data_IF_522492885751
#
_entry.id   IF_522492885751
#
_cell.length_a   1.000
_cell.length_b   1.000
_cell.length_c   1.000
_cell.angle_alpha   90.00
_cell.angle_beta   90.00
_cell.angle_gamma   90.00
#
_symmetry.space_group_name_H-M   'P 1'
#
loop_
_entity.id
_entity.type
_entity.pdbx_description
1 polymer ?
#
# COMPACT_ATOMS: atom_id res chain seq x y z
N UNK A 1 5.69 -3.24 28.88
CA UNK A 1 7.05 -3.73 27.77
C UNK A 1 8.06 -4.05 28.70
N UNK A 2 8.90 -5.57 28.13
CA UNK A 2 9.86 -6.04 29.03
C UNK A 2 11.66 -5.15 29.04
N UNK A 3 12.11 -4.98 29.39
CA UNK A 3 13.37 -4.48 29.64
C UNK A 3 14.16 -4.83 28.00
N UNK A 4 14.07 -6.41 28.08
CA UNK A 4 14.42 -6.91 26.34
C UNK A 4 14.19 -6.23 25.11
N UNK A 5 13.31 -5.88 25.33
CA UNK A 5 12.34 -5.51 24.55
C UNK A 5 12.06 -4.11 24.24
N UNK A 6 12.24 -3.37 25.60
CA UNK A 6 13.05 -2.00 25.37
C UNK A 6 14.44 -1.81 24.43
N UNK A 7 15.08 -2.47 25.27
CA UNK A 7 16.82 -2.59 24.80
C UNK A 7 16.78 -2.80 23.14
N UNK A 8 15.72 -3.74 22.92
CA UNK A 8 15.98 -4.26 21.36
C UNK A 8 15.44 -3.02 20.74
N UNK A 9 14.16 -2.37 20.85
CA UNK A 9 14.05 -1.27 20.13
C UNK A 9 14.55 -0.02 19.94
N UNK A 10 15.73 0.33 21.37
CA UNK A 10 16.65 1.58 21.04
C UNK A 10 17.83 1.03 20.22
N UNK A 11 17.76 -0.04 20.33
CA UNK A 11 19.25 -0.44 19.30
C UNK A 11 18.49 -0.18 17.89
N UNK A 12 17.07 -1.07 17.62
CA UNK A 12 16.99 -0.79 16.43
C UNK A 12 16.54 0.92 16.19
N UNK A 13 16.11 1.70 16.70
CA UNK A 13 15.68 3.56 16.22
C UNK A 13 17.43 3.86 16.05
N UNK A 14 18.58 3.31 17.21
CA UNK A 14 19.75 4.35 17.00
C UNK A 14 20.70 3.24 15.80
N UNK A 15 19.77 2.21 15.04
CA UNK A 15 19.97 2.04 13.76
C UNK A 15 19.84 2.17 12.42
N UNK A 16 18.79 2.51 12.46
CA UNK A 16 17.86 2.70 11.20
C UNK A 16 17.01 4.18 11.31
N UNK A 17 17.18 4.80 12.61
CA UNK A 17 16.60 5.83 12.99
C UNK A 17 15.03 5.93 13.10
N UNK A 18 14.05 6.68 13.77
CA UNK A 18 13.11 7.21 14.04
C UNK A 18 11.70 7.72 12.80
N UNK A 19 12.55 8.12 11.74
CA UNK A 19 11.36 9.19 10.80
C UNK A 19 11.21 7.65 9.72
N UNK A 20 9.86 8.10 9.48
CA UNK A 20 9.03 7.15 8.47
C UNK A 20 9.09 7.54 7.17
N UNK A 21 9.42 7.00 6.45
CA UNK A 21 9.63 7.61 4.94
C UNK A 21 8.95 6.30 4.35
N UNK A 22 7.86 6.79 3.36
CA UNK A 22 6.78 6.22 2.09
C UNK A 22 8.11 6.20 0.83
N UNK A 23 8.34 5.20 0.54
CA UNK A 23 9.20 4.78 -0.78
C UNK A 23 8.47 4.78 -2.17
N UNK A 24 7.04 4.33 -1.88
CA UNK A 24 6.05 5.03 -3.04
C UNK A 24 6.04 6.52 -3.73
N UNK A 25 6.15 7.15 -4.93
CA UNK A 25 5.92 8.15 -4.85
C UNK A 25 4.52 8.43 -4.82
N UNK A 26 4.40 9.80 -4.69
CA UNK A 26 2.52 9.85 -4.42
C UNK A 26 2.26 11.27 -4.16
N UNK A 27 1.42 12.31 -4.69
CA UNK A 27 1.47 13.49 -4.50
C UNK A 27 -0.35 13.25 -3.29
N UNK A 28 -1.21 12.66 -3.96
CA UNK A 28 -2.27 12.37 -3.10
C UNK A 28 -2.45 11.06 -3.16
N UNK A 29 -3.51 11.00 -1.78
CA UNK A 29 -3.77 9.69 -1.34
C UNK A 29 -4.52 8.65 -2.21
N UNK A 30 -4.75 8.54 -3.02
CA UNK A 30 -5.08 7.54 -4.33
C UNK A 30 -4.65 7.24 -5.21
N UNK A 31 -3.29 8.18 -5.56
CA UNK A 31 -1.92 8.04 -6.06
C UNK A 31 -1.14 6.98 -5.29
N UNK A 32 -1.21 7.38 -4.07
CA UNK A 32 -0.74 5.95 -3.19
C UNK A 32 -1.29 4.85 -2.66
N UNK A 33 -2.46 4.87 -2.65
CA UNK A 33 -3.17 3.44 -2.93
C UNK A 33 -3.34 2.42 -4.50
N UNK A 34 -3.08 3.36 -5.57
CA UNK A 34 -2.86 3.05 -6.60
C UNK A 34 -1.50 1.98 -7.24
N UNK A 35 -0.58 2.66 -6.48
CA UNK A 35 1.07 2.29 -6.01
C UNK A 35 1.16 1.43 -5.45
N UNK A 36 0.09 1.23 -4.10
CA UNK A 36 0.54 -0.16 -3.20
C UNK A 36 -0.36 -1.47 -4.00
N UNK A 37 -1.46 -1.13 -4.67
CA UNK A 37 -2.01 -2.48 -5.54
C UNK A 37 -0.85 -2.73 -6.46
N UNK A 38 0.10 -1.46 -7.25
CA UNK A 38 1.15 -2.15 -8.30
C UNK A 38 1.97 -2.73 -7.40
N UNK A 39 2.57 -2.66 -6.09
CA UNK A 39 3.71 -3.00 -5.55
C UNK A 39 3.67 -4.93 -5.48
N UNK A 40 2.42 -4.89 -5.63
CA UNK A 40 2.19 -6.71 -4.70
C UNK A 40 3.13 -7.50 -5.79
N UNK A 41 3.86 -8.13 -4.97
CA UNK A 41 4.94 -8.88 -5.87
C UNK A 41 6.03 -8.00 -6.63
N UNK A 42 5.84 -6.96 -6.64
CA UNK A 42 6.86 -5.91 -7.07
C UNK A 42 7.76 -4.81 -6.32
N UNK A 43 8.89 -4.39 -6.96
CA UNK A 43 9.80 -3.62 -6.10
C UNK A 43 9.07 -2.11 -6.34
N UNK A 44 9.04 -1.37 -4.80
CA UNK A 44 9.24 0.17 -5.52
C UNK A 44 9.41 0.67 -6.11
N UNK A 45 10.94 0.36 -6.57
CA UNK A 45 11.55 1.13 -7.31
C UNK A 45 10.89 1.08 -8.96
N UNK A 46 10.22 -0.17 -9.37
CA UNK A 46 9.79 -0.55 -10.34
C UNK A 46 8.62 0.03 -10.37
N UNK A 47 7.52 -0.16 -9.22
CA UNK A 47 6.38 0.71 -9.14
C UNK A 47 6.67 2.43 -9.35
N UNK A 48 7.45 2.56 -8.82
CA UNK A 48 7.75 4.20 -9.48
C UNK A 48 8.27 4.87 -10.67
N UNK A 49 8.69 3.99 -11.17
CA UNK A 49 8.74 3.82 -12.67
C UNK A 49 7.64 4.12 -13.43
N UNK A 50 6.95 3.30 -13.32
CA UNK A 50 5.58 2.71 -14.09
C UNK A 50 4.60 4.25 -13.84
N UNK A 51 4.43 4.61 -12.24
CA UNK A 51 3.58 5.56 -11.81
C UNK A 51 4.23 6.91 -12.51
N UNK A 52 5.15 6.76 -12.43
CA UNK A 52 5.61 8.39 -13.32
C UNK A 52 4.88 8.50 -14.56
N UNK A 53 4.61 7.98 -15.45
CA UNK A 53 4.05 7.49 -17.21
C UNK A 53 2.60 7.49 -16.34
N UNK A 54 2.05 6.95 -15.52
CA UNK A 54 0.94 6.58 -15.06
C UNK A 54 -0.13 7.39 -15.09
N UNK A 55 0.58 8.09 -14.19
CA UNK A 55 -0.42 9.28 -13.74
C UNK A 55 -0.34 10.67 -14.34
N UNK A 56 0.32 10.68 -14.81
CA UNK A 56 0.27 11.83 -16.35
C UNK A 56 -0.94 11.11 -17.42
N UNK A 57 -0.63 10.11 -17.70
CA UNK A 57 -2.09 9.35 -18.50
C UNK A 57 -3.15 9.35 -17.80
N UNK A 58 -3.54 9.12 -16.74
CA UNK A 58 -4.62 9.13 -15.59
C UNK A 58 -4.36 10.12 -14.71
N UNK A 59 -4.57 11.25 -14.85
CA UNK A 59 -4.37 12.53 -14.49
C UNK A 59 -5.46 12.63 -12.98
N UNK A 60 -6.35 11.53 -12.88
CA UNK A 60 -7.64 11.54 -12.06
C UNK A 60 -8.19 10.56 -12.05
N UNK A 61 -9.00 10.17 -11.01
CA UNK A 61 -9.72 8.76 -10.38
C UNK A 61 -10.49 8.16 -11.37
N UNK A 62 -11.48 9.48 -12.02
CA UNK A 62 -12.54 9.23 -13.21
C UNK A 62 -12.25 8.60 -14.10
N UNK A 63 -10.10 8.92 -14.68
CA UNK A 63 -9.28 8.75 -15.34
C UNK A 63 -8.82 7.43 -15.54
N UNK A 64 -8.72 6.82 -14.06
CA UNK A 64 -8.75 5.32 -13.86
C UNK A 64 -10.00 4.69 -14.02
N UNK A 65 -10.75 5.08 -13.40
CA UNK A 65 -12.74 4.46 -13.37
C UNK A 65 -12.79 4.04 -15.05
N UNK A 66 -12.45 5.08 -15.93
CA UNK A 66 -13.26 5.56 -17.55
C UNK A 66 -12.08 4.76 -18.05
N UNK A 67 -10.96 3.86 -17.73
CA UNK A 67 -9.61 3.76 -18.55
C UNK A 67 -10.13 2.00 -19.02
N UNK A 68 -9.43 2.17 -20.57
CA UNK A 68 -9.88 1.08 -21.44
C UNK A 68 -8.88 -0.38 -20.72
N UNK A 69 -9.21 -1.66 -20.24
CA UNK A 69 -8.85 -2.11 -19.58
C UNK A 69 -7.54 -2.98 -20.07
N UNK A 70 -7.63 -3.02 -21.46
CA UNK A 70 -6.72 -3.43 -22.06
C UNK A 70 -5.56 -2.64 -22.40
N UNK A 71 -5.68 -1.37 -22.46
CA UNK A 71 -4.62 0.11 -22.42
C UNK A 71 -4.06 -0.25 -21.12
N UNK A 72 -4.38 0.10 -19.97
CA UNK A 72 -4.18 -0.18 -18.46
C UNK A 72 -3.33 -1.20 -18.45
N UNK A 73 -3.68 -2.35 -18.51
CA UNK A 73 -2.71 -3.83 -18.65
C UNK A 73 -1.26 -3.39 -19.34
N UNK A 74 -1.57 -2.81 -20.68
CA UNK A 74 -0.12 -2.83 -21.10
C UNK A 74 0.59 -1.89 -20.45
N UNK A 75 0.28 -0.52 -20.01
CA UNK A 75 0.96 0.39 -18.92
C UNK A 75 1.37 -0.10 -17.85
N UNK A 76 0.74 -1.16 -17.49
CA UNK A 76 1.32 -1.68 -16.04
C UNK A 76 1.68 -3.03 -16.19
N UNK A 77 2.28 -3.16 -17.78
CA UNK A 77 2.71 -5.07 -17.87
C UNK A 77 3.99 -5.14 -17.20
N UNK A 78 4.69 -4.07 -17.07
CA UNK A 78 6.10 -4.41 -16.12
C UNK A 78 6.15 -4.95 -14.94
N UNK A 79 4.79 -4.42 -13.97
CA UNK A 79 5.25 -4.86 -12.78
C UNK A 79 4.34 -6.44 -12.55
N UNK A 80 4.15 -7.49 -13.25
CA UNK A 80 3.29 -8.70 -13.28
C UNK A 80 2.22 -8.31 -12.46
N UNK A 81 1.64 -9.70 -12.96
CA UNK A 81 -0.04 -9.97 -12.72
C UNK A 81 -0.62 -8.57 -12.91
N UNK A 82 -0.28 -8.14 -14.06
CA UNK A 82 -1.08 -7.06 -14.66
C UNK A 82 -2.61 -6.92 -15.27
N UNK A 83 -3.12 -8.28 -15.33
CA UNK A 83 -4.55 -8.48 -15.65
C UNK A 83 -5.29 -8.68 -14.12
N UNK A 84 -4.89 -8.69 -13.46
CA UNK A 84 -5.49 -8.79 -12.18
C UNK A 84 -5.40 -6.78 -11.35
N UNK A 85 -4.19 -6.62 -11.71
CA UNK A 85 -4.08 -5.34 -11.17
C UNK A 85 -4.76 -4.26 -11.91
N UNK A 86 -4.87 -4.60 -12.99
CA UNK A 86 -5.55 -3.68 -13.60
C UNK A 86 -6.67 -3.39 -13.47
N UNK A 87 -8.06 -4.68 -13.66
CA UNK A 87 -9.26 -4.85 -13.02
C UNK A 87 -9.32 -4.06 -11.85
N UNK A 88 -8.60 -4.85 -11.03
CA UNK A 88 -8.59 -4.26 -9.58
C UNK A 88 -8.61 -2.69 -9.14
N UNK A 89 -7.18 -1.91 -10.23
CA UNK A 89 -7.48 -0.20 -9.93
C UNK A 89 -8.85 0.07 -10.93
N UNK A 90 -9.34 -0.24 -11.48
CA UNK A 90 -10.44 0.22 -12.56
C UNK A 90 -11.71 0.08 -11.13
N UNK A 91 -12.07 -1.01 -10.60
CA UNK A 91 -12.99 -1.48 -9.99
C UNK A 91 -13.23 -0.75 -8.75
N UNK A 92 -11.21 -0.53 -8.18
CA UNK A 92 -11.30 0.71 -6.83
C UNK A 92 -11.84 2.11 -7.50
N UNK A 93 -11.10 2.84 -8.17
CA UNK A 93 -11.35 4.01 -8.99
C UNK A 93 -12.93 4.38 -9.44
N UNK A 94 -13.43 3.29 -9.76
CA UNK A 94 -14.92 3.44 -9.69
C UNK A 94 -15.83 3.89 -7.99
N UNK A 95 -15.48 2.96 -7.42
CA UNK A 95 -16.07 2.58 -5.72
C UNK A 95 -15.98 3.44 -5.73
N UNK A 96 -14.02 4.71 -5.41
CA UNK A 96 -14.13 5.62 -4.95
C UNK A 96 -14.70 6.76 -5.47
N UNK A 97 -15.02 7.17 -7.15
CA UNK A 97 -15.76 8.27 -7.44
C UNK A 97 -16.95 7.62 -6.95
N UNK A 98 -17.70 6.78 -6.87
CA UNK A 98 -19.36 6.16 -7.07
C UNK A 98 -20.10 6.38 -5.59
N UNK A 99 -18.49 5.68 -4.51
CA UNK A 99 -19.07 6.13 -2.91
C UNK A 99 -18.22 6.47 -2.37
N UNK A 100 -17.31 7.35 -2.31
CA UNK A 100 -16.44 7.83 -1.65
C UNK A 100 -16.18 9.39 -2.19
N UNK A 101 -16.83 9.94 -3.27
CA UNK A 101 -16.83 10.86 -3.77
C UNK A 101 -15.16 11.26 -4.01
N UNK A 102 -14.94 10.44 -4.58
CA UNK A 102 -13.29 10.67 -4.82
C UNK A 102 -11.97 10.62 -3.27
N UNK A 103 -12.66 10.30 -2.35
CA UNK A 103 -12.24 10.07 -1.08
C UNK A 103 -11.48 8.93 -1.36
N UNK A 104 -10.06 8.65 -0.74
CA UNK A 104 -9.85 7.44 0.25
C UNK A 104 -10.23 7.34 1.59
N UNK A 105 -10.86 6.26 1.55
CA UNK A 105 -11.58 6.11 2.86
C UNK A 105 -10.55 5.93 4.24
N UNK A 106 -11.24 5.64 5.88
CA UNK A 106 -10.15 5.28 6.50
C UNK A 106 -10.36 4.53 7.10
N UNK A 107 -11.40 4.34 7.38
CA UNK A 107 -11.51 3.04 7.93
C UNK A 107 -11.06 2.08 7.68
N UNK A 108 -10.85 0.45 8.27
CA UNK A 108 -9.89 -0.59 8.25
C UNK A 108 -11.19 -1.26 6.88
N UNK A 109 -12.11 -1.60 8.16
CA UNK A 109 -13.27 -2.41 6.71
C UNK A 109 -13.51 -1.99 5.59
N UNK A 110 -13.83 -0.44 5.09
CA UNK A 110 -13.92 0.33 3.83
C UNK A 110 -13.36 0.01 3.22
N UNK A 111 -11.78 0.50 3.31
CA UNK A 111 -10.46 0.30 2.79
C UNK A 111 -10.59 -1.08 2.10
N UNK A 112 -10.83 -1.79 2.97
CA UNK A 112 -10.79 -3.56 2.69
C UNK A 112 -11.82 -4.11 1.87
N UNK A 113 -12.48 -3.44 1.87
CA UNK A 113 -14.07 -3.81 0.84
C UNK A 113 -13.69 -3.11 -0.74
N UNK A 114 -12.82 -2.19 -1.02
CA UNK A 114 -11.93 -1.81 -2.18
C UNK A 114 -11.03 -3.10 -3.00
N UNK A 115 -11.42 -3.10 -4.15
CA UNK A 115 -10.87 -4.22 -4.72
C UNK A 115 -9.29 -3.76 -5.09
N UNK A 116 -8.59 -5.28 -4.79
CA UNK A 116 -7.23 -5.19 -4.82
C UNK A 116 -6.94 -4.68 -3.30
N UNK A 117 -7.58 -4.40 -2.21
CA UNK A 117 -6.99 -3.69 -1.06
C UNK A 117 -6.85 -4.92 -0.13
N UNK A 118 -6.44 -5.30 0.25
CA UNK A 118 -5.91 -6.48 1.62
C UNK A 118 -5.67 -6.05 3.07
N UNK A 119 -5.64 -6.03 3.82
CA UNK A 119 -5.37 -5.35 5.32
C UNK A 119 -4.11 -5.18 5.21
N UNK A 120 -2.72 -5.43 4.15
CA UNK A 120 -1.80 -4.90 4.63
C UNK A 120 -1.83 -3.89 4.25
N UNK A 121 -2.67 -3.90 2.54
CA UNK A 121 -2.57 -2.13 1.91
C UNK A 121 -3.09 -1.13 2.55
N UNK A 122 -4.50 -1.59 3.43
CA UNK A 122 -4.76 -0.93 4.17
C UNK A 122 -3.87 -0.32 4.91
N UNK A 123 -3.41 -0.86 6.25
CA UNK A 123 -2.56 -0.32 6.88
C UNK A 123 -1.32 0.20 6.32
N UNK A 124 -1.03 0.18 5.07
CA UNK A 124 0.04 1.52 4.07
C UNK A 124 -0.98 2.78 4.33
N UNK A 125 -1.97 2.66 3.60
CA UNK A 125 -2.42 3.29 3.37
C UNK A 125 -3.19 4.84 4.94
N UNK A 126 -3.57 3.85 5.83
CA UNK A 126 -3.81 4.56 7.17
C UNK A 126 -2.59 4.70 7.99
N UNK A 127 -1.60 4.11 8.00
CA UNK A 127 -0.13 4.47 8.79
C UNK A 127 0.42 5.67 7.83
N UNK A 128 0.17 5.87 6.62
CA UNK A 128 1.24 6.68 5.70
C UNK A 128 0.16 8.24 5.64
N UNK A 129 -0.80 8.06 5.33
CA UNK A 129 -2.14 9.04 4.99
C UNK A 129 -2.73 9.97 5.73
N UNK A 130 -3.51 9.10 6.80
CA UNK A 130 -3.80 9.14 8.03
C UNK A 130 -2.97 9.08 9.37
N UNK A 131 -1.80 9.25 9.43
CA UNK A 131 -0.89 9.06 10.10
C UNK A 131 -1.09 8.01 11.75
N UNK A 132 -2.38 7.18 11.48
CA UNK A 132 -2.60 6.00 12.59
C UNK A 132 -1.82 5.34 13.09
N UNK A 133 -2.08 4.76 14.09
CA UNK A 133 -1.10 3.40 14.14
C UNK A 133 -1.47 2.42 13.85
N UNK A 134 -0.67 2.06 12.91
CA UNK A 134 -0.98 0.66 12.31
C UNK A 134 0.64 0.03 11.91
N UNK A 135 0.20 -1.40 12.00
CA UNK A 135 1.81 -2.43 11.57
C UNK A 135 1.66 -2.90 10.24
N UNK A 136 1.98 -2.62 9.45
CA UNK A 136 2.23 -3.38 8.53
C UNK A 136 2.96 -4.73 7.95
N UNK A 137 2.33 -5.88 8.61
CA UNK A 137 2.77 -7.21 8.59
C UNK A 137 3.28 -7.79 6.88
N UNK A 138 4.31 -7.60 7.02
CA UNK A 138 4.84 -8.39 5.61
C UNK A 138 5.28 -9.73 6.17
N UNK A 139 6.44 -10.75 4.69
CA UNK A 139 6.91 -11.60 5.97
C UNK A 139 8.37 -11.35 6.25
N UNK A 140 8.71 -10.34 5.99
CA UNK A 140 9.91 -9.84 6.60
C UNK A 140 9.71 -9.31 8.47
N UNK A 141 8.36 -8.60 8.91
CA UNK A 141 8.37 -8.35 9.88
C UNK A 141 7.67 -9.22 10.58
N UNK A 142 7.02 -10.41 10.15
CA UNK A 142 6.58 -12.00 10.39
C UNK A 142 8.26 -12.53 10.98
N UNK A 143 9.04 -12.48 10.30
CA UNK A 143 10.25 -13.01 10.37
C UNK A 143 10.85 -12.73 11.28
N UNK A 144 11.17 -11.49 11.64
CA UNK A 144 11.96 -10.78 12.13
C UNK A 144 11.43 -10.48 13.69
N UNK A 145 10.03 -9.87 13.56
CA UNK A 145 9.60 -10.16 15.20
C UNK A 145 9.48 -12.00 16.00
N UNK A 146 9.27 -12.72 15.42
CA UNK A 146 9.48 -13.91 15.42
C UNK A 146 10.73 -14.47 15.70
N UNK A 147 11.96 -14.25 15.41
CA UNK A 147 13.29 -13.97 15.91
C UNK A 147 14.00 -13.55 16.45
N UNK A 148 13.20 -12.64 17.21
CA UNK A 148 13.62 -11.68 17.88
C UNK A 148 12.56 -11.47 19.42
N UNK A 149 11.34 -12.71 18.92
CA UNK A 149 10.91 -13.29 20.38
C UNK A 149 9.66 -12.07 20.87
N UNK A 150 9.27 -11.02 19.94
CA UNK A 150 8.35 -10.47 20.45
C UNK A 150 6.96 -10.88 19.70
N UNK A 151 6.80 -12.07 19.10
CA UNK A 151 5.46 -12.61 18.95
C UNK A 151 5.93 -14.46 18.59
N UNK A 152 4.67 -15.12 18.81
CA UNK A 152 4.75 -16.54 18.42
C UNK A 152 4.18 -16.59 16.99
N UNK A 153 3.02 -15.98 17.18
CA UNK A 153 1.79 -16.08 16.20
C UNK A 153 2.26 -14.72 15.44
N UNK A 154 1.24 -15.13 13.98
CA UNK A 154 0.67 -13.56 13.50
C UNK A 154 -0.99 -12.97 14.24
N UNK A 155 -1.21 -13.92 14.60
CA UNK A 155 -2.40 -13.24 15.23
C UNK A 155 -2.26 -12.37 16.39
N UNK A 156 -1.38 -11.79 16.76
CA UNK A 156 -0.67 -10.93 18.24
C UNK A 156 0.06 -9.87 17.87
N UNK A 157 -0.43 -9.97 16.03
CA UNK A 157 0.32 -8.35 15.75
C UNK A 157 -0.74 -8.15 15.06
#
# INVERSE_FOLDING_TARGET
MTKRTAEILKRLDEAYGTEYVCYLNHETPWQLLIAVILSAQCTDARVNIVTKDLFQKYPSLEAFANADLKELEQDIHSTGFYHNKAKNIISCARTLVEKYDGEVPRELEELTALAGVGRKTANVIRGNIYHEPSVVVDTHVKRISKKLGFTLSLIHI
#
